data_IF_267027034103
#
_entry.id   IF_267027034103
#
_cell.length_a   1.000
_cell.length_b   1.000
_cell.length_c   1.000
_cell.angle_alpha   90.00
_cell.angle_beta   90.00
_cell.angle_gamma   90.00
#
_symmetry.space_group_name_H-M   'P 1'
#
loop_
_entity.id
_entity.type
_entity.pdbx_description
1 polymer ?
#
# COMPACT_ATOMS: atom_id res chain seq x y z
N UNK A 1 14.14 16.50 -9.40
CA UNK A 1 15.32 15.03 -9.53
C UNK A 1 15.70 15.53 -7.74
N UNK A 2 15.33 14.39 -6.84
CA UNK A 2 15.93 14.29 -5.70
C UNK A 2 16.72 15.98 -5.23
N UNK A 3 15.69 16.68 -4.28
CA UNK A 3 16.19 18.11 -3.75
C UNK A 3 17.46 17.84 -3.07
N UNK A 4 18.40 18.66 -2.35
CA UNK A 4 19.55 18.00 -1.47
C UNK A 4 19.19 19.19 -0.76
N UNK A 5 19.33 18.96 0.88
CA UNK A 5 19.53 20.48 1.81
C UNK A 5 20.96 21.12 1.18
N UNK A 6 21.56 21.67 2.09
CA UNK A 6 22.77 22.45 2.17
C UNK A 6 24.27 22.50 2.55
N UNK A 7 23.89 20.82 2.64
CA UNK A 7 24.76 20.29 3.04
C UNK A 7 25.19 19.08 2.00
N UNK A 8 24.26 18.96 0.97
CA UNK A 8 24.53 18.44 0.15
C UNK A 8 23.63 16.38 0.46
N UNK A 9 22.53 16.20 1.45
CA UNK A 9 21.83 15.41 1.53
C UNK A 9 20.92 15.26 0.95
N UNK A 10 20.46 14.49 0.39
CA UNK A 10 19.24 13.96 -0.21
C UNK A 10 18.21 14.22 0.93
N UNK A 11 17.05 15.09 0.60
CA UNK A 11 15.72 15.16 0.90
C UNK A 11 14.83 13.77 0.42
N UNK A 12 14.65 13.49 1.68
CA UNK A 12 13.67 12.43 1.69
C UNK A 12 11.89 13.06 1.17
N UNK A 13 11.49 13.10 0.16
CA UNK A 13 10.49 13.78 -0.01
C UNK A 13 9.32 12.84 -0.88
N UNK A 14 7.81 13.06 -0.29
CA UNK A 14 6.56 12.44 -0.87
C UNK A 14 6.56 13.18 -2.54
N UNK A 15 5.95 12.53 -3.43
CA UNK A 15 5.40 13.27 -4.81
C UNK A 15 4.24 14.45 -4.02
N UNK A 16 3.17 13.16 -3.33
CA UNK A 16 2.63 13.99 -2.74
C UNK A 16 2.41 13.46 -0.94
N UNK A 17 2.15 14.62 -0.36
CA UNK A 17 1.80 14.10 1.34
C UNK A 17 0.86 14.60 1.89
N UNK A 18 -0.29 13.59 2.44
CA UNK A 18 -1.14 14.03 3.03
C UNK A 18 -0.94 13.54 4.83
N UNK A 19 -1.58 14.66 5.86
CA UNK A 19 -1.22 14.06 7.20
C UNK A 19 -2.28 14.24 7.64
N UNK A 20 -2.46 13.66 8.53
CA UNK A 20 -4.07 14.09 9.26
C UNK A 20 -5.20 14.80 8.94
N UNK A 21 -5.48 14.56 7.10
CA UNK A 21 -6.59 14.98 6.47
C UNK A 21 -7.81 14.37 6.49
N UNK A 22 -8.81 14.69 5.59
CA UNK A 22 -10.04 14.10 6.20
C UNK A 22 -11.20 14.84 4.90
N UNK A 23 -12.28 13.81 4.43
CA UNK A 23 -12.80 13.84 3.13
C UNK A 23 -12.10 14.77 2.20
N UNK A 24 -11.38 13.81 1.12
CA UNK A 24 -11.04 14.22 -0.08
C UNK A 24 -10.89 13.35 -0.67
N UNK A 25 -10.33 14.45 -2.58
CA UNK A 25 -9.89 12.76 -3.71
C UNK A 25 -8.88 13.49 -4.14
N UNK A 26 -8.26 12.42 -4.74
CA UNK A 26 -7.06 12.29 -5.52
C UNK A 26 -7.47 11.72 -6.79
N UNK A 27 -7.52 12.98 -7.96
CA UNK A 27 -8.53 11.86 -8.73
C UNK A 27 -7.99 12.72 -10.02
N UNK A 28 -7.57 11.60 -11.23
CA UNK A 28 -6.98 11.73 -12.84
C UNK A 28 -5.33 12.76 -12.28
N UNK A 29 -4.63 12.23 -11.46
CA UNK A 29 -2.99 12.49 -11.46
C UNK A 29 -2.17 11.42 -11.83
N UNK A 30 -1.15 12.28 -12.02
CA UNK A 30 0.21 11.13 -12.08
C UNK A 30 1.48 11.78 -11.03
N UNK A 31 1.36 10.30 -10.20
CA UNK A 31 3.33 10.59 -9.52
C UNK A 31 4.01 9.91 -9.96
N UNK A 32 4.98 10.35 -9.83
CA UNK A 32 6.11 9.54 -10.14
C UNK A 32 7.59 10.63 -9.56
N UNK A 33 8.75 9.90 -9.72
CA UNK A 33 10.08 9.87 -9.31
C UNK A 33 10.05 10.78 -8.36
N UNK A 34 9.79 10.28 -7.14
CA UNK A 34 9.88 10.23 -5.69
C UNK A 34 10.97 9.92 -5.14
N UNK A 35 11.71 10.25 -4.17
CA UNK A 35 12.54 9.80 -3.63
C UNK A 35 12.41 8.92 -2.23
N UNK A 36 11.08 9.39 -1.93
CA UNK A 36 10.53 8.45 -0.56
C UNK A 36 8.92 7.84 -1.46
N UNK A 37 8.04 8.16 -1.00
CA UNK A 37 6.61 7.81 -1.21
C UNK A 37 6.05 8.37 -2.56
N UNK A 38 5.74 7.53 -3.88
CA UNK A 38 5.14 8.69 -4.96
C UNK A 38 3.81 9.43 -4.21
N UNK A 39 2.91 8.40 -3.28
CA UNK A 39 1.85 9.02 -2.32
C UNK A 39 1.85 8.44 -0.94
N UNK A 40 1.94 9.56 -0.25
CA UNK A 40 1.77 8.96 1.51
C UNK A 40 0.49 9.81 1.74
N UNK A 41 -0.45 8.92 2.07
CA UNK A 41 -1.54 9.04 3.19
C UNK A 41 -1.84 8.79 4.78
N UNK A 42 -1.27 9.52 5.22
CA UNK A 42 -0.69 9.18 6.44
C UNK A 42 -1.90 9.59 7.93
N UNK A 43 -2.28 8.57 8.49
CA UNK A 43 -3.28 9.15 9.52
C UNK A 43 -4.73 10.11 8.70
N UNK A 44 -5.14 9.69 7.55
CA UNK A 44 -6.05 10.22 6.86
C UNK A 44 -7.34 9.27 7.22
N UNK A 45 -8.40 10.76 6.88
CA UNK A 45 -9.81 9.74 7.07
C UNK A 45 -10.73 9.80 5.54
N UNK A 46 -11.48 9.00 5.30
CA UNK A 46 -12.43 9.20 4.22
C UNK A 46 -11.75 9.75 3.12
N UNK A 47 -11.30 8.98 2.37
CA UNK A 47 -10.26 9.53 1.14
C UNK A 47 -10.46 8.72 -0.18
N UNK A 48 -10.20 8.88 -1.07
CA UNK A 48 -10.25 8.38 -2.32
C UNK A 48 -9.23 8.81 -3.06
N UNK A 49 -8.66 7.49 -3.44
CA UNK A 49 -7.57 8.07 -4.31
C UNK A 49 -7.71 6.93 -5.91
N UNK A 50 -8.34 7.83 -6.91
CA UNK A 50 -9.04 7.47 -7.94
C UNK A 50 -7.96 7.64 -9.53
N UNK A 51 -8.44 6.67 -10.62
CA UNK A 51 -7.97 7.30 -12.09
C UNK A 51 -6.47 7.96 -12.21
N UNK A 52 -5.45 7.61 -10.89
CA UNK A 52 -4.14 8.18 -10.92
C UNK A 52 -3.09 6.91 -11.71
N UNK A 53 -2.43 7.64 -12.06
CA UNK A 53 -0.50 6.45 -12.19
C UNK A 53 0.33 7.34 -11.40
N UNK A 54 0.85 6.34 -10.88
CA UNK A 54 1.52 6.04 -10.08
C UNK A 54 3.21 4.99 -10.38
N UNK A 55 3.77 5.65 -10.24
CA UNK A 55 5.04 4.83 -11.21
C UNK A 55 6.47 5.33 -10.65
N UNK A 56 7.45 4.25 -10.86
CA UNK A 56 8.82 4.78 -10.90
C UNK A 56 9.22 5.16 -9.98
N UNK A 57 9.10 4.86 -8.81
CA UNK A 57 9.18 5.31 -7.49
C UNK A 57 11.04 5.55 -7.49
N UNK A 58 11.70 6.44 -7.35
CA UNK A 58 13.09 6.30 -7.22
C UNK A 58 13.78 5.75 -5.97
N UNK A 59 14.87 4.93 -6.73
CA UNK A 59 16.00 4.18 -5.66
C UNK A 59 16.92 4.71 -4.64
N UNK A 60 16.20 5.73 -4.10
CA UNK A 60 17.44 6.73 -3.49
C UNK A 60 17.77 6.16 -1.96
N UNK A 61 18.77 6.23 -0.91
CA UNK A 61 18.59 5.67 0.46
C UNK A 61 17.89 4.63 0.66
N UNK A 62 17.35 3.40 -0.03
CA UNK A 62 16.72 2.63 0.35
C UNK A 62 15.97 2.69 0.68
N UNK A 63 14.70 3.67 -0.09
CA UNK A 63 13.16 3.78 -0.10
C UNK A 63 13.04 3.91 -1.12
N UNK A 64 12.96 3.03 -2.16
CA UNK A 64 11.91 3.33 -3.75
C UNK A 64 10.65 2.83 -3.70
N UNK A 65 9.29 4.18 -3.78
CA UNK A 65 8.64 3.43 -2.88
C UNK A 65 6.91 4.12 -3.45
N UNK A 66 5.85 3.16 -3.97
CA UNK A 66 4.84 3.30 -4.50
C UNK A 66 3.80 4.38 -3.91
N UNK A 67 2.78 3.68 -3.14
CA UNK A 67 1.59 4.09 -2.52
C UNK A 67 2.11 3.70 -0.85
N UNK A 68 2.17 4.50 -0.05
CA UNK A 68 1.39 4.14 1.37
C UNK A 68 0.66 5.23 1.93
N UNK A 69 -0.33 3.90 2.17
CA UNK A 69 -1.76 4.50 3.10
C UNK A 69 -1.21 3.70 4.27
N UNK A 70 -1.30 4.72 5.44
CA UNK A 70 -1.33 4.42 7.03
C UNK A 70 -2.20 5.33 7.15
N UNK A 71 -3.00 3.80 7.99
CA UNK A 71 -4.13 4.45 9.23
C UNK A 71 -5.01 5.38 8.83
N UNK A 72 -5.56 5.42 9.65
CA UNK A 72 -7.38 6.54 8.97
C UNK A 72 -8.37 5.59 9.49
N UNK A 73 -9.55 5.46 9.01
CA UNK A 73 -10.14 5.21 8.57
C UNK A 73 -11.15 5.41 7.11
N UNK A 74 -11.64 4.29 6.56
CA UNK A 74 -12.64 4.43 5.66
C UNK A 74 -11.39 4.99 4.51
N UNK A 75 -10.90 4.19 3.25
CA UNK A 75 -9.59 4.61 2.31
C UNK A 75 -10.47 3.43 0.85
N UNK A 76 -10.62 4.54 -0.24
CA UNK A 76 -10.75 3.67 -1.55
C UNK A 76 -10.14 3.59 -2.60
N UNK A 77 -8.92 3.22 -2.84
CA UNK A 77 -7.93 3.21 -4.38
C UNK A 77 -8.51 2.11 -5.21
N UNK A 78 -9.17 2.80 -6.28
CA UNK A 78 -9.69 2.39 -7.42
C UNK A 78 -9.48 2.77 -8.89
N UNK A 79 -9.26 2.07 -9.99
CA UNK A 79 -9.33 2.71 -11.07
C UNK A 79 -7.66 3.40 -11.18
N UNK A 80 -6.45 2.63 -10.33
CA UNK A 80 -5.58 3.33 -10.89
C UNK A 80 -4.58 2.18 -11.26
N UNK A 81 -3.59 2.60 -12.14
CA UNK A 81 -2.07 2.24 -13.00
C UNK A 81 -1.04 2.55 -11.90
N UNK A 82 -0.23 1.23 -10.82
CA UNK A 82 0.90 1.45 -9.93
C UNK A 82 1.79 0.27 -10.66
N UNK A 83 2.87 1.26 -10.96
CA UNK A 83 3.99 0.58 -12.57
C UNK A 83 4.96 0.95 -11.54
N UNK A 84 5.83 -0.01 -11.94
CA UNK A 84 7.18 -0.43 -11.92
C UNK A 84 7.76 0.39 -10.37
N UNK A 85 6.97 0.08 -9.81
CA UNK A 85 7.77 0.61 -7.84
C UNK A 85 8.39 -0.70 -7.69
N UNK A 86 9.35 -0.25 -6.89
CA UNK A 86 9.94 -0.97 -6.10
C UNK A 86 9.64 -2.16 -5.28
N UNK A 87 8.40 -1.37 -4.37
CA UNK A 87 7.47 -1.65 -3.18
C UNK A 87 6.40 -0.54 -2.81
N UNK A 88 5.90 -1.14 -2.45
CA UNK A 88 4.23 -0.33 -1.66
C UNK A 88 3.60 -0.06 -3.21
N UNK A 89 3.31 -1.20 -3.30
CA UNK A 89 2.00 -1.07 -4.73
C UNK A 89 0.69 -1.60 -4.40
N UNK A 90 0.33 -1.29 -3.17
CA UNK A 90 0.52 -0.15 -2.25
C UNK A 90 0.54 -1.11 -1.36
N UNK A 91 1.38 -0.16 -0.27
CA UNK A 91 1.48 -0.82 1.22
C UNK A 91 0.22 -0.23 2.36
N UNK A 92 -0.65 -0.73 2.87
CA UNK A 92 -1.26 -0.47 3.83
C UNK A 92 -0.88 -1.35 5.20
N UNK A 93 -0.80 -0.03 5.80
CA UNK A 93 -0.27 0.44 7.49
C UNK A 93 -1.58 0.07 8.24
N UNK A 94 -1.57 -0.77 9.73
CA UNK A 94 -2.40 -0.17 10.94
C UNK A 94 -2.61 1.37 10.75
N UNK A 95 -3.70 1.47 11.75
CA UNK A 95 -3.51 2.70 12.29
C UNK A 95 -2.51 3.07 13.48
N UNK A 96 -2.14 3.85 13.16
CA UNK A 96 -0.95 4.56 14.38
C UNK A 96 -2.17 5.56 15.84
N UNK A 97 -3.03 5.38 15.81
CA UNK A 97 -3.97 5.74 16.70
C UNK A 97 -4.07 7.43 17.02
N UNK A 98 -3.96 7.84 15.68
CA UNK A 98 -4.14 9.47 15.31
C UNK A 98 -4.86 9.85 16.13
N UNK A 99 -5.29 11.21 16.10
CA UNK A 99 -5.81 12.04 17.16
C UNK A 99 -7.09 12.65 17.11
N UNK A 100 -7.92 11.96 15.54
CA UNK A 100 -8.71 12.64 14.97
C UNK A 100 -9.77 11.28 15.16
N UNK A 101 -10.80 11.18 15.72
CA UNK A 101 -11.88 10.63 15.97
C UNK A 101 -11.41 8.91 17.13
N UNK A 102 -10.71 8.89 17.32
CA UNK A 102 -10.56 7.49 18.38
C UNK A 102 -11.08 6.30 17.69
N UNK A 103 -11.46 6.31 16.55
CA UNK A 103 -12.01 5.64 15.48
C UNK A 103 -10.54 4.67 14.81
N UNK A 104 -10.05 3.63 16.02
CA UNK A 104 -9.00 2.78 15.12
C UNK A 104 -9.13 1.82 13.91
N UNK A 105 -10.15 1.49 13.93
CA UNK A 105 -10.56 0.55 12.53
C UNK A 105 -10.33 0.87 11.27
N UNK A 106 -9.05 0.20 10.49
CA UNK A 106 -9.32 0.74 9.26
C UNK A 106 -10.31 0.10 8.17
N UNK A 107 -10.72 0.53 7.19
CA UNK A 107 -11.58 0.30 6.44
C UNK A 107 -10.99 0.78 4.97
N UNK A 108 -10.67 -0.46 3.98
CA UNK A 108 -9.79 0.00 3.05
C UNK A 108 -10.97 -0.86 1.91
N UNK A 109 -11.08 -0.01 0.59
CA UNK A 109 -11.26 -0.74 -0.77
C UNK A 109 -10.12 -0.69 -1.61
N UNK A 110 -9.44 -1.76 -1.85
CA UNK A 110 -8.66 -2.10 -3.35
C UNK A 110 -9.60 -2.43 -4.79
N UNK A 111 -10.11 -1.52 -5.33
CA UNK A 111 -10.36 -2.16 -6.71
C UNK A 111 -10.69 -1.50 -7.89
N UNK A 112 -10.23 -2.59 -8.78
CA UNK A 112 -10.26 -2.32 -9.88
C UNK A 112 -8.85 -1.73 -10.64
N UNK A 113 -7.60 -1.82 -9.52
CA UNK A 113 -7.11 -1.43 -10.38
C UNK A 113 -5.61 -2.14 -11.08
N UNK A 114 -4.51 -1.86 -11.82
CA UNK A 114 -3.90 -2.10 -12.26
C UNK A 114 -2.51 -1.97 -11.80
N UNK A 115 -1.92 -3.20 -11.46
CA UNK A 115 -0.47 -3.58 -10.73
C UNK A 115 0.41 -3.75 -11.91
N UNK A 116 1.84 -3.32 -12.31
CA UNK A 116 2.47 -3.83 -13.22
C UNK A 116 4.05 -3.56 -12.54
N UNK A 117 4.67 -4.56 -12.89
CA UNK A 117 5.95 -4.69 -13.13
C UNK A 117 6.64 -4.40 -11.34
N UNK A 118 6.00 -5.03 -10.12
CA UNK A 118 6.18 -4.17 -8.70
C UNK A 118 7.97 -5.04 -8.42
N UNK A 119 8.67 -4.57 -7.55
CA UNK A 119 10.22 -4.86 -7.30
C UNK A 119 10.21 -5.89 -6.16
N UNK A 120 9.26 -6.03 -5.36
CA UNK A 120 9.68 -6.62 -3.93
C UNK A 120 8.72 -8.12 -3.66
N UNK A 121 8.92 -8.70 -2.64
CA UNK A 121 7.66 -9.64 -2.11
C UNK A 121 6.26 -9.47 -2.21
N UNK A 122 5.60 -9.64 -3.17
CA UNK A 122 4.28 -9.04 -4.00
C UNK A 122 3.70 -7.25 -3.63
N UNK A 123 3.13 -7.56 -4.81
CA UNK A 123 2.65 -6.30 -5.22
C UNK A 123 2.16 -5.29 -4.15
N UNK A 124 1.16 -5.84 -3.16
CA UNK A 124 0.58 -4.95 -2.18
C UNK A 124 1.22 -5.79 -1.04
N UNK A 125 1.36 -4.99 0.27
CA UNK A 125 1.49 -5.38 1.55
C UNK A 125 0.95 -4.67 2.54
N UNK A 126 1.16 -5.39 4.04
CA UNK A 126 0.92 -4.70 4.79
C UNK A 126 0.15 -5.38 6.13
N UNK A 127 -1.53 -4.68 6.64
CA UNK A 127 -1.80 -5.74 7.62
C UNK A 127 -1.54 -5.51 8.90
N UNK A 128 -0.08 -4.64 9.24
CA UNK A 128 0.28 -4.63 10.64
C UNK A 128 -0.78 -4.29 11.34
N UNK A 129 -0.78 -5.11 12.54
CA UNK A 129 -1.82 -4.57 13.54
C UNK A 129 -1.30 -4.33 14.87
N UNK A 130 -0.14 -4.15 14.95
CA UNK A 130 0.95 -3.17 15.89
C UNK A 130 1.78 -2.27 15.63
N UNK A 131 2.41 -1.17 16.67
CA UNK A 131 3.48 -1.02 16.23
C UNK A 131 3.72 -0.35 17.84
N UNK A 132 4.96 -0.13 18.03
CA UNK A 132 5.74 0.65 19.13
C UNK A 132 4.98 1.42 19.68
N UNK A 133 4.28 1.36 20.97
CA UNK A 133 3.46 2.19 21.88
C UNK A 133 2.01 2.61 21.63
N UNK A 134 1.76 2.19 20.50
CA UNK A 134 0.37 1.80 19.67
C UNK A 134 -1.00 1.20 19.90
N UNK A 135 -1.90 1.62 19.92
CA UNK A 135 -2.48 0.51 19.40
C UNK A 135 -3.36 -0.14 18.24
N UNK A 136 -2.50 -0.67 17.53
CA UNK A 136 -3.82 -0.59 16.19
C UNK A 136 -5.01 -2.19 16.23
N UNK A 137 -6.21 -1.62 15.30
CA UNK A 137 -6.77 -2.61 15.12
C UNK A 137 -6.37 -3.20 13.92
N UNK A 138 -7.12 -4.22 13.58
CA UNK A 138 -6.83 -4.85 12.14
C UNK A 138 -7.59 -4.23 10.90
N UNK A 139 -7.42 -4.49 10.32
CA UNK A 139 -7.71 -3.96 8.05
C UNK A 139 -8.97 -5.11 8.42
N UNK A 140 -9.78 -4.15 8.31
CA UNK A 140 -10.94 -4.84 6.98
C UNK A 140 -10.93 -4.03 5.77
N UNK A 141 -10.59 -5.14 4.67
CA UNK A 141 -10.43 -4.76 3.43
C UNK A 141 -11.07 -5.95 2.47
N UNK A 142 -11.33 -5.05 1.39
CA UNK A 142 -11.31 -5.60 0.21
C UNK A 142 -10.57 -5.60 -1.12
N UNK A 143 -10.22 -6.20 -1.41
CA UNK A 143 -9.37 -6.25 -2.91
C UNK A 143 -10.11 -7.22 -3.82
N UNK A 144 -10.60 -6.17 -4.58
CA UNK A 144 -11.95 -6.63 -6.04
C UNK A 144 -11.50 -6.18 -6.79
N UNK A 145 -11.25 -7.58 -8.41
CA UNK A 145 -11.22 -7.01 -9.76
C UNK A 145 -10.13 -6.46 -10.08
N UNK A 146 -9.22 -6.59 -9.29
CA UNK A 146 -7.77 -5.73 -9.71
C UNK A 146 -6.46 -6.74 -10.41
N UNK A 147 -5.81 -6.59 -11.56
CA UNK A 147 -5.35 -6.91 -12.30
C UNK A 147 -3.37 -6.89 -11.76
N UNK A 148 -3.24 -7.92 -12.11
CA UNK A 148 -1.70 -7.96 -11.22
C UNK A 148 -0.75 -8.39 -12.95
N UNK A 149 0.20 -7.61 -12.94
CA UNK A 149 1.00 -8.05 -14.72
C UNK A 149 2.35 -8.08 -14.07
N UNK A 150 2.91 -9.41 -13.56
CA UNK A 150 4.31 -9.25 -13.32
C UNK A 150 5.07 -8.97 -14.38
N UNK A 151 6.52 -8.19 -14.24
CA UNK A 151 6.95 -7.54 -15.42
C UNK A 151 8.52 -7.90 -15.43
N UNK A 152 9.42 -7.46 -15.99
CA UNK A 152 10.82 -7.70 -15.69
C UNK A 152 11.71 -7.31 -14.51
N UNK A 153 11.14 -6.79 -13.71
CA UNK A 153 11.89 -6.21 -11.94
C UNK A 153 10.79 -6.94 -11.26
N UNK A 154 9.36 -7.89 -11.54
CA UNK A 154 8.60 -8.32 -10.59
C UNK A 154 9.92 -10.49 -10.06
N UNK A 155 10.11 -10.15 -8.96
CA UNK A 155 11.01 -11.13 -8.80
C UNK A 155 10.52 -12.63 -8.89
N UNK A 156 10.69 -13.73 -9.52
CA UNK A 156 10.17 -15.19 -9.39
C UNK A 156 9.95 -15.66 -8.25
N UNK A 157 8.18 -16.07 -8.19
CA UNK A 157 7.52 -16.67 -6.99
C UNK A 157 6.99 -15.40 -6.12
N UNK A 158 6.71 -14.50 -6.58
CA UNK A 158 5.73 -13.78 -5.74
C UNK A 158 4.96 -12.85 -6.67
N UNK A 159 3.97 -13.84 -7.13
CA UNK A 159 2.48 -13.82 -7.40
C UNK A 159 1.73 -13.42 -5.90
N UNK A 160 1.81 -13.06 -5.33
CA UNK A 160 0.73 -12.18 -4.13
C UNK A 160 0.16 -11.03 -4.62
N UNK A 161 -1.49 -11.23 -4.06
CA UNK A 161 -2.19 -10.24 -4.41
C UNK A 161 -1.26 -9.36 -2.99
N UNK A 162 -1.58 -9.99 -2.32
CA UNK A 162 -1.25 -9.26 -0.66
C UNK A 162 -0.33 -10.01 0.15
N UNK A 163 0.67 -9.12 0.56
CA UNK A 163 1.48 -10.07 1.56
C UNK A 163 1.46 -9.50 3.22
N UNK A 164 0.44 -10.33 3.74
CA UNK A 164 0.16 -9.74 5.33
C UNK A 164 1.68 -9.74 6.09
N UNK A 165 1.85 -8.44 6.30
CA UNK A 165 2.68 -8.55 7.28
C UNK A 165 2.03 -8.70 9.04
N UNK A 166 2.51 -9.91 9.99
CA UNK A 166 2.58 -10.10 11.19
C UNK A 166 3.01 -9.23 11.68
N UNK A 167 2.26 -8.25 13.02
CA UNK A 167 3.02 -8.08 13.75
C UNK A 167 4.63 -7.65 14.21
N UNK A 168 4.99 -6.14 13.97
CA UNK A 168 6.44 -5.84 13.98
C UNK A 168 6.98 -5.63 15.59
N UNK A 169 7.77 -6.15 15.89
CA UNK A 169 8.74 -5.50 17.27
C UNK A 169 7.59 -6.07 18.60
N UNK A 170 7.24 -7.36 18.89
CA UNK A 170 6.90 -7.93 20.39
C UNK A 170 5.56 -7.15 20.85
N UNK A 171 4.75 -6.28 19.90
CA UNK A 171 3.39 -5.57 20.41
C UNK A 171 2.10 -6.69 20.11
N UNK A 172 1.65 -6.21 21.05
CA UNK A 172 0.05 -6.79 21.06
C UNK A 172 -0.31 -6.67 20.30
N UNK A 173 -1.50 -8.11 19.35
CA UNK A 173 -2.68 -7.52 18.59
C UNK A 173 -3.45 -7.46 19.32
N UNK A 174 -4.19 -5.91 18.22
CA UNK A 174 -5.61 -5.50 18.89
C UNK A 174 -6.89 -6.59 18.41
N UNK A 175 -6.42 -7.47 17.35
CA UNK A 175 -7.69 -8.02 16.76
C UNK A 175 -7.43 -8.10 15.33
N UNK A 176 -7.50 -9.06 14.76
CA UNK A 176 -7.15 -9.83 13.31
C UNK A 176 -7.62 -8.68 12.45
N UNK A 177 -7.17 -9.10 11.42
CA UNK A 177 -7.43 -8.32 10.59
C UNK A 177 -8.45 -9.39 9.10
N UNK A 178 -9.33 -8.45 8.62
CA UNK A 178 -10.43 -9.50 7.83
C UNK A 178 -9.97 -8.94 6.48
N UNK A 179 -10.21 -10.15 5.39
CA UNK A 179 -9.76 -9.48 4.20
C UNK A 179 -10.77 -10.36 3.20
N UNK A 180 -10.92 -9.91 2.10
CA UNK A 180 -11.76 -10.18 1.37
C UNK A 180 -11.17 -10.09 -0.32
N UNK A 181 -11.27 -10.89 -0.91
CA UNK A 181 -10.21 -11.39 -2.12
C UNK A 181 -10.93 -11.95 -2.95
N UNK A 182 -11.85 -11.18 -3.97
CA UNK A 182 -12.62 -11.88 -5.43
C UNK A 182 -12.21 -10.95 -6.91
N UNK A 183 -12.49 -11.87 -7.75
CA UNK A 183 -12.43 -11.27 -9.51
C UNK A 183 -11.07 -10.72 -9.49
N UNK A 184 -9.97 -10.90 -8.69
CA UNK A 184 -8.79 -10.58 -9.15
C UNK A 184 -7.99 -11.53 -10.06
N UNK A 185 -6.75 -10.99 -10.98
CA UNK A 185 -6.26 -11.57 -11.90
C UNK A 185 -4.58 -11.61 -11.33
N UNK A 186 -4.12 -12.68 -11.63
CA UNK A 186 -2.80 -12.78 -11.54
C UNK A 186 -1.59 -13.33 -12.91
N UNK A 187 -2.17 -12.01 -14.00
CA UNK A 187 -1.16 -13.07 -15.15
C UNK A 187 -0.57 -13.58 -15.10
N UNK A 188 -0.14 -14.80 -15.99
CA UNK A 188 0.70 -15.91 -15.68
C UNK A 188 0.61 -17.22 -14.58
N UNK A 189 -0.53 -16.85 -13.52
CA UNK A 189 -0.44 -17.81 -12.52
C UNK A 189 -2.21 -18.01 -13.00
N UNK A 190 -2.47 -18.97 -13.43
CA UNK A 190 -4.05 -19.36 -13.54
C UNK A 190 -4.50 -20.15 -12.33
N UNK A 191 -3.46 -20.47 -11.61
CA UNK A 191 -4.16 -21.37 -10.33
C UNK A 191 -5.26 -19.79 -8.93
N UNK A 192 -3.56 -18.70 -9.11
CA UNK A 192 -4.15 -17.91 -8.22
C UNK A 192 -5.49 -16.72 -8.70
N UNK A 193 -5.67 -16.70 -9.57
CA UNK A 193 -6.73 -16.19 -10.76
C UNK A 193 -7.81 -16.72 -10.49
N UNK A 194 -7.90 -18.73 -10.21
CA UNK A 194 -8.97 -18.93 -9.95
C UNK A 194 -9.57 -18.85 -8.78
N UNK A 195 -8.49 -19.27 -7.64
CA UNK A 195 -8.94 -19.08 -6.50
C UNK A 195 -7.68 -17.84 -5.48
N UNK A 196 -8.54 -16.68 -5.75
CA UNK A 196 -7.75 -15.49 -5.13
C UNK A 196 -7.40 -15.57 -3.64
N UNK A 197 -7.71 -16.73 -3.04
CA UNK A 197 -6.67 -17.24 -1.94
C UNK A 197 -4.99 -17.40 -1.50
N UNK A 198 -5.11 -18.40 -2.62
CA UNK A 198 -3.84 -18.44 -2.86
C UNK A 198 -2.47 -17.34 -3.21
N UNK A 199 -3.22 -16.12 -3.52
CA UNK A 199 -2.76 -14.67 -3.67
C UNK A 199 -2.43 -13.89 -2.52
N UNK A 200 -2.49 -14.16 -1.75
CA UNK A 200 -2.89 -13.98 -0.54
C UNK A 200 -1.40 -14.85 0.41
N UNK A 201 -0.57 -14.26 0.73
CA UNK A 201 0.64 -14.75 1.86
C UNK A 201 0.22 -13.86 3.53
N UNK A 202 0.59 -14.98 4.26
CA UNK A 202 0.57 -14.23 5.41
C UNK A 202 1.90 -15.29 6.45
N UNK A 203 2.87 -14.20 6.07
CA UNK A 203 4.28 -13.94 6.41
C UNK A 203 3.88 -14.02 8.00
N UNK A 204 4.03 -15.19 8.69
CA UNK A 204 4.44 -15.48 10.35
C UNK A 204 6.17 -15.14 10.10
N UNK A 205 6.44 -14.46 10.62
CA UNK A 205 8.03 -13.96 10.33
C UNK A 205 8.54 -15.45 11.89
#
# INVERSE_FOLDING_TARGET
IGQTDVNGNILAENSLGAENCENFIIDHCTFGWSVEENINTFDDHFHTVQWCIVHEGLYNAGHPKGVRGYGGSSATYHHNLLANNQSRSPRFNGSRGGTIGQDLSVYLEYINNVNYNWGSSGACYGGENTSENRKFFGHEGNFINNYYKPGPATPSGTHYFFNQSLQRDGATSLGPSKWHFSGNIMEGDDAVTADNWKGFKNSTS
#
